data_IF_689567870084
#
_entry.id   IF_689567870084
#
_cell.length_a   1.000
_cell.length_b   1.000
_cell.length_c   1.000
_cell.angle_alpha   90.00
_cell.angle_beta   90.00
_cell.angle_gamma   90.00
#
_symmetry.space_group_name_H-M   'P 1'
#
loop_
_entity.id
_entity.type
_entity.pdbx_description
1 polymer ?
#
# COMPACT_ATOMS: atom_id res chain seq x y z
N UNK A 1 8.21 -12.48 -16.66
CA UNK A 1 7.52 -13.06 -15.35
C UNK A 1 6.36 -14.29 -15.69
N UNK A 2 6.61 -15.06 -14.67
CA UNK A 2 6.09 -16.21 -15.50
C UNK A 2 4.80 -16.07 -14.04
N UNK A 3 3.87 -15.87 -14.13
CA UNK A 3 2.77 -16.12 -13.30
C UNK A 3 2.00 -17.03 -12.06
N UNK A 4 2.82 -18.47 -12.45
CA UNK A 4 2.14 -19.77 -11.09
C UNK A 4 3.29 -19.79 -10.20
N UNK A 5 2.50 -19.82 -9.20
CA UNK A 5 3.78 -20.49 -7.97
C UNK A 5 4.27 -21.66 -8.35
N UNK A 6 5.65 -21.87 -7.64
CA UNK A 6 6.17 -23.36 -7.98
C UNK A 6 6.44 -24.30 -6.85
N UNK A 7 5.50 -24.99 -7.26
CA UNK A 7 5.03 -26.12 -6.24
C UNK A 7 6.36 -27.06 -5.71
N UNK A 8 6.94 -27.18 -6.53
CA UNK A 8 8.34 -27.96 -6.42
C UNK A 8 9.30 -26.98 -4.96
N UNK A 9 9.03 -25.97 -4.67
CA UNK A 9 10.08 -25.56 -3.89
C UNK A 9 9.52 -25.47 -2.36
N UNK A 10 8.15 -26.38 -2.23
CA UNK A 10 7.40 -26.21 -1.36
C UNK A 10 7.49 -28.23 -0.71
N UNK A 11 8.28 -28.92 -2.16
CA UNK A 11 7.85 -30.23 -1.47
C UNK A 11 7.84 -30.72 -0.20
N UNK A 12 9.10 -30.23 0.84
CA UNK A 12 9.90 -30.96 2.33
C UNK A 12 8.55 -30.32 2.81
N UNK A 13 7.64 -29.27 2.78
CA UNK A 13 6.54 -28.57 3.59
C UNK A 13 5.62 -29.31 4.29
N UNK A 14 4.92 -29.67 5.17
CA UNK A 14 3.66 -30.50 5.05
C UNK A 14 2.68 -29.34 5.54
N UNK A 15 2.66 -28.16 6.05
CA UNK A 15 1.53 -27.35 6.43
C UNK A 15 1.13 -26.18 5.19
N UNK A 16 0.02 -26.56 4.64
CA UNK A 16 -0.12 -25.36 3.38
C UNK A 16 0.05 -24.16 3.95
N UNK A 17 -0.01 -23.69 5.28
CA UNK A 17 0.80 -22.09 5.12
C UNK A 17 1.92 -21.91 5.11
N UNK A 18 2.90 -22.90 5.28
CA UNK A 18 4.58 -22.75 4.99
C UNK A 18 4.61 -22.78 4.01
N UNK A 19 3.83 -23.75 2.78
CA UNK A 19 4.02 -24.61 1.63
C UNK A 19 3.74 -23.23 1.03
N UNK A 20 2.50 -22.46 0.89
CA UNK A 20 2.27 -21.27 0.74
C UNK A 20 3.68 -20.25 0.95
N UNK A 21 3.61 -20.08 1.67
CA UNK A 21 4.87 -18.42 2.52
C UNK A 21 6.12 -18.87 1.47
N UNK A 22 6.70 -20.36 1.75
CA UNK A 22 8.16 -20.86 0.68
C UNK A 22 7.79 -20.86 -0.86
N UNK A 23 6.27 -20.93 -1.45
CA UNK A 23 6.33 -20.52 -2.45
C UNK A 23 6.11 -19.15 -3.10
N UNK A 24 5.38 -18.40 -2.80
CA UNK A 24 5.43 -16.94 -2.37
C UNK A 24 6.48 -15.92 -2.28
N UNK A 25 7.41 -16.47 -1.72
CA UNK A 25 9.00 -15.74 -1.15
C UNK A 25 9.90 -16.36 -2.13
N UNK A 26 10.04 -17.82 -2.50
CA UNK A 26 10.98 -17.72 -3.71
C UNK A 26 10.18 -16.77 -4.98
N UNK A 27 8.75 -17.38 -5.26
CA UNK A 27 8.49 -16.49 -6.36
C UNK A 27 9.03 -14.83 -6.36
N UNK A 28 8.67 -14.23 -5.33
CA UNK A 28 9.28 -12.68 -5.15
C UNK A 28 10.58 -12.56 -5.96
N UNK A 29 11.45 -13.27 -4.76
CA UNK A 29 12.76 -13.19 -5.03
C UNK A 29 13.32 -13.41 -6.37
N UNK A 30 13.08 -14.60 -6.91
CA UNK A 30 13.11 -14.91 -8.26
C UNK A 30 12.41 -13.91 -9.97
N UNK A 31 11.40 -13.11 -9.92
CA UNK A 31 10.53 -12.68 -10.52
C UNK A 31 10.59 -11.30 -10.46
N UNK A 32 10.65 -10.88 -8.85
CA UNK A 32 10.60 -9.08 -8.85
C UNK A 32 11.76 -8.29 -8.59
N UNK A 33 11.91 -7.45 -9.04
CA UNK A 33 12.74 -6.01 -8.89
C UNK A 33 12.64 -5.35 -8.24
N UNK A 34 13.58 -4.41 -7.49
CA UNK A 34 13.10 -3.25 -6.81
C UNK A 34 12.31 -2.35 -7.17
N UNK A 35 10.89 -1.80 -6.84
CA UNK A 35 10.30 -0.46 -7.64
C UNK A 35 10.51 0.58 -7.59
N UNK A 36 11.57 0.96 -6.11
CA UNK A 36 12.58 2.01 -6.30
C UNK A 36 13.65 2.46 -7.11
N UNK A 37 14.50 1.14 -7.34
CA UNK A 37 15.56 1.42 -8.46
C UNK A 37 16.12 0.21 -9.60
N UNK A 38 15.10 -0.53 -9.36
CA UNK A 38 15.46 -1.64 -10.76
C UNK A 38 16.16 -2.93 -10.62
N UNK A 39 16.62 -2.47 -9.18
CA UNK A 39 17.85 -3.70 -9.45
C UNK A 39 17.23 -4.91 -8.05
N UNK A 40 17.76 -6.14 -9.11
CA UNK A 40 17.19 -6.97 -8.20
C UNK A 40 16.93 -7.44 -6.39
N UNK A 41 16.40 -8.28 -6.17
CA UNK A 41 16.08 -8.36 -4.68
C UNK A 41 16.68 -9.27 -3.90
N UNK A 42 17.10 -9.28 -2.73
CA UNK A 42 17.42 -10.63 -1.70
C UNK A 42 16.72 -10.84 -0.50
N UNK A 43 16.47 -11.75 -0.04
CA UNK A 43 15.97 -12.63 0.95
C UNK A 43 16.55 -12.11 1.48
N UNK A 44 15.89 -11.64 3.13
CA UNK A 44 17.12 -11.90 4.75
C UNK A 44 16.98 -13.32 5.01
N UNK A 45 17.59 -13.41 6.06
CA UNK A 45 17.46 -14.56 6.51
C UNK A 45 16.28 -14.83 7.26
N UNK A 46 15.94 -15.88 7.78
CA UNK A 46 14.41 -16.57 8.44
C UNK A 46 14.68 -15.91 9.68
N UNK A 47 13.62 -15.54 10.08
CA UNK A 47 13.24 -15.17 11.41
C UNK A 47 13.82 -13.70 11.51
N UNK A 48 14.51 -12.70 10.40
CA UNK A 48 14.88 -11.46 10.67
C UNK A 48 13.08 -10.55 11.16
N UNK A 49 13.10 -10.15 12.16
CA UNK A 49 11.61 -8.95 12.08
C UNK A 49 12.07 -8.21 11.30
N UNK A 50 10.21 -8.17 10.42
CA UNK A 50 9.90 -6.80 10.11
C UNK A 50 10.35 -6.89 8.33
N UNK A 51 10.97 -7.83 8.14
CA UNK A 51 11.16 -7.34 6.16
C UNK A 51 11.65 -9.17 5.81
N UNK A 52 10.99 -9.35 4.66
CA UNK A 52 11.16 -10.44 3.69
C UNK A 52 12.64 -10.23 3.21
N UNK A 53 12.60 -9.22 2.53
CA UNK A 53 13.37 -8.59 1.42
C UNK A 53 13.98 -7.10 1.52
N UNK A 54 15.17 -6.97 0.96
CA UNK A 54 15.89 -6.26 0.39
C UNK A 54 16.45 -5.79 -0.72
N UNK A 55 16.52 -4.46 -0.85
CA UNK A 55 17.60 -3.76 -2.31
C UNK A 55 18.76 -3.87 -1.66
N UNK A 56 19.77 -4.35 -2.41
CA UNK A 56 21.53 -3.84 -1.77
C UNK A 56 21.50 -2.49 -2.22
N UNK A 57 20.61 -2.33 -3.56
CA UNK A 57 21.42 -0.63 -3.91
C UNK A 57 21.02 0.42 -3.58
N UNK A 58 19.65 0.55 -3.40
CA UNK A 58 18.76 1.41 -2.42
C UNK A 58 18.78 1.10 -0.89
N UNK A 59 18.59 0.11 -0.54
CA UNK A 59 18.38 -0.03 1.09
C UNK A 59 16.97 0.01 1.17
N UNK A 60 16.13 0.02 0.21
CA UNK A 60 14.55 -0.01 0.44
C UNK A 60 14.41 -1.83 1.12
N UNK A 61 13.40 -2.09 1.94
CA UNK A 61 13.00 -3.14 2.62
C UNK A 61 11.35 -3.08 2.25
N UNK A 62 11.03 -4.55 1.70
CA UNK A 62 9.69 -5.53 1.67
C UNK A 62 9.36 -5.99 2.81
N UNK A 63 8.36 -6.15 3.13
CA UNK A 63 7.42 -7.13 3.59
C UNK A 63 6.52 -8.13 2.88
N UNK A 64 6.23 -9.01 2.69
CA UNK A 64 5.25 -9.73 1.97
C UNK A 64 3.97 -10.14 2.29
N UNK A 65 2.67 -9.95 2.56
CA UNK A 65 1.49 -10.48 2.65
C UNK A 65 1.07 -11.27 1.11
N UNK A 66 0.77 -12.44 1.31
CA UNK A 66 0.24 -13.64 0.44
C UNK A 66 -1.14 -13.97 1.26
N UNK A 67 -2.46 -13.72 -0.22
CA UNK A 67 -3.31 -14.06 0.71
C UNK A 67 -4.11 -14.95 -1.05
N UNK A 68 -5.13 -16.06 -0.39
CA UNK A 68 -5.83 -17.16 -1.75
C UNK A 68 -6.88 -15.68 -1.58
N UNK A 69 -7.40 -16.10 -3.17
CA UNK A 69 -8.68 -15.26 -3.59
C UNK A 69 -8.12 -14.09 -3.95
N UNK A 70 -9.30 -13.23 -3.97
CA UNK A 70 -9.28 -11.77 -3.89
C UNK A 70 -8.68 -11.02 -2.58
N UNK A 71 -8.00 -10.15 -3.27
CA UNK A 71 -7.41 -8.89 -2.52
C UNK A 71 -8.18 -8.43 -0.77
N UNK A 72 -9.33 -7.98 -1.48
CA UNK A 72 -10.03 -7.53 -0.50
C UNK A 72 -9.88 -6.16 -0.40
N UNK A 73 -10.99 -5.92 1.03
CA UNK A 73 -11.00 -4.57 1.43
C UNK A 73 -9.71 -3.98 2.35
N UNK A 74 -9.51 -5.16 3.41
CA UNK A 74 -8.81 -5.39 4.21
C UNK A 74 -7.52 -6.74 4.21
N UNK A 75 -6.43 -6.32 4.30
CA UNK A 75 -5.24 -7.43 5.19
C UNK A 75 -4.74 -7.18 6.08
N UNK A 76 -4.95 -8.86 6.40
CA UNK A 76 -4.27 -9.22 7.79
C UNK A 76 -3.18 -8.94 8.24
N UNK A 77 -2.73 -8.51 9.28
CA UNK A 77 -0.87 -7.66 9.54
C UNK A 77 -1.72 -8.57 11.10
N UNK A 78 0.29 -8.07 11.12
CA UNK A 78 0.44 -8.91 13.00
C UNK A 78 -0.24 -7.75 13.66
N UNK A 79 0.79 -7.68 14.69
CA UNK A 79 0.27 -7.32 16.40
C UNK A 79 0.06 -5.34 15.84
N UNK A 80 -1.08 -5.49 16.71
CA UNK A 80 -1.34 -3.88 16.58
C UNK A 80 -0.53 -2.76 16.99
N UNK A 81 0.13 -2.48 18.35
CA UNK A 81 0.43 -1.82 19.08
C UNK A 81 1.98 -2.24 17.88
N UNK A 82 2.61 -2.93 17.92
CA UNK A 82 3.79 -3.17 17.23
C UNK A 82 4.03 -2.24 15.62
N UNK A 83 2.66 -2.45 15.41
CA UNK A 83 2.56 -1.88 13.82
C UNK A 83 2.17 -0.25 14.06
N UNK A 84 1.59 0.26 15.26
CA UNK A 84 1.29 1.80 15.46
C UNK A 84 2.77 2.35 15.73
N UNK A 85 3.85 1.25 16.97
CA UNK A 85 4.80 2.08 16.75
C UNK A 85 5.93 2.22 15.90
N UNK A 86 5.91 1.64 15.06
CA UNK A 86 6.48 0.90 13.23
C UNK A 86 6.19 2.06 12.74
N UNK A 87 4.88 2.82 13.05
CA UNK A 87 5.03 3.90 11.75
C UNK A 87 5.17 5.48 12.42
N UNK A 88 5.10 5.21 14.21
CA UNK A 88 6.07 6.01 14.63
C UNK A 88 7.62 6.07 13.91
N UNK A 89 8.33 5.27 14.12
CA UNK A 89 9.70 4.86 13.34
C UNK A 89 10.02 5.43 12.30
N UNK A 90 11.09 5.34 12.13
CA UNK A 90 11.72 5.62 10.39
C UNK A 90 11.94 4.22 9.78
N UNK A 91 11.84 3.08 10.56
CA UNK A 91 11.57 1.92 10.11
C UNK A 91 11.10 0.81 9.87
N UNK A 92 9.61 1.90 9.13
CA UNK A 92 8.58 0.68 8.48
C UNK A 92 8.80 0.37 6.82
N UNK A 93 8.95 -1.03 7.16
CA UNK A 93 9.13 -1.51 5.23
C UNK A 93 8.11 -0.90 4.28
N UNK A 94 8.42 -1.40 3.18
CA UNK A 94 7.61 -1.66 2.14
C UNK A 94 6.59 -2.72 2.14
N UNK A 95 5.27 -2.77 1.57
CA UNK A 95 5.17 -3.67 1.87
C UNK A 95 4.36 -4.23 0.37
N UNK A 96 4.80 -5.62 0.07
CA UNK A 96 4.38 -6.48 -1.14
C UNK A 96 2.88 -7.46 -0.48
N UNK A 97 1.86 -7.14 -1.51
CA UNK A 97 0.80 -8.13 -1.59
C UNK A 97 0.50 -8.72 -2.55
N UNK A 98 0.77 -9.90 -2.64
CA UNK A 98 0.18 -11.12 -3.40
C UNK A 98 -1.45 -12.17 -3.23
N UNK A 99 -2.03 -11.70 -4.71
CA UNK A 99 -3.07 -12.97 -4.14
C UNK A 99 -3.13 -13.81 -5.49
N UNK A 100 -3.25 -15.06 -5.19
CA UNK A 100 -3.29 -16.17 -6.29
C UNK A 100 -4.87 -16.88 -5.87
N UNK A 101 -4.91 -17.76 -6.85
CA UNK A 101 -5.49 -18.55 -7.09
C UNK A 101 -5.20 -20.21 -6.32
N UNK A 102 -6.65 -20.24 -5.27
CA UNK A 102 -6.07 -21.91 -4.90
C UNK A 102 -6.05 -22.61 -5.79
N UNK A 103 -6.72 -23.13 -6.74
CA UNK A 103 -6.60 -23.95 -7.05
C UNK A 103 -6.07 -24.75 -8.41
N UNK A 104 -5.57 -23.10 -9.10
CA UNK A 104 -4.69 -23.45 -9.91
C UNK A 104 -2.91 -23.21 -9.39
N UNK A 105 -3.34 -22.27 -8.44
CA UNK A 105 -1.72 -21.47 -8.08
C UNK A 105 -1.65 -20.09 -8.81
N UNK A 106 -1.94 -20.36 -9.65
CA UNK A 106 -1.99 -18.55 -10.76
C UNK A 106 -1.89 -17.71 -9.49
N UNK A 107 -1.14 -16.80 -9.61
CA UNK A 107 -0.97 -15.02 -9.51
C UNK A 107 -2.03 -14.16 -9.67
N UNK A 108 -2.90 -13.58 -9.04
CA UNK A 108 -3.56 -12.78 -9.58
C UNK A 108 -3.50 -11.70 -9.76
N UNK A 109 -3.06 -11.02 -8.46
CA UNK A 109 -2.56 -9.45 -8.28
C UNK A 109 -0.90 -9.87 -7.41
N UNK A 110 -0.06 -8.91 -7.91
CA UNK A 110 1.05 -8.74 -7.05
C UNK A 110 1.31 -7.19 -7.12
N UNK A 111 1.54 -6.48 -5.98
CA UNK A 111 1.48 -4.96 -5.98
C UNK A 111 2.39 -4.62 -4.55
N UNK A 112 3.33 -3.49 -5.02
CA UNK A 112 3.76 -2.72 -3.79
C UNK A 112 2.82 -1.99 -3.49
N UNK A 113 3.41 -1.73 -1.82
CA UNK A 113 2.51 -0.12 -1.03
C UNK A 113 3.50 0.43 -0.99
N UNK A 114 4.47 1.48 -1.17
CA UNK A 114 5.55 2.36 -0.39
C UNK A 114 4.88 2.74 1.11
N UNK A 115 6.21 2.43 1.99
CA UNK A 115 6.02 2.69 3.44
C UNK A 115 5.36 4.07 4.02
N UNK A 116 5.64 5.17 3.17
CA UNK A 116 5.37 6.39 3.75
C UNK A 116 3.71 6.48 2.86
N UNK A 117 3.12 5.41 2.37
CA UNK A 117 1.05 5.41 2.97
C UNK A 117 0.83 4.99 3.41
N UNK A 118 1.68 5.11 4.75
CA UNK A 118 1.02 4.05 5.94
C UNK A 118 1.15 5.04 7.19
N UNK A 119 -0.38 5.28 7.41
CA UNK A 119 -0.70 6.21 8.52
C UNK A 119 -1.29 5.27 9.43
N UNK A 120 -1.52 5.88 10.74
CA UNK A 120 -2.31 5.58 11.60
C UNK A 120 -3.60 4.81 11.33
N UNK A 121 -4.19 5.70 10.97
CA UNK A 121 -5.64 5.83 10.34
C UNK A 121 -6.27 4.77 9.59
N UNK A 122 -4.58 4.63 8.74
CA UNK A 122 -5.16 2.89 7.70
C UNK A 122 -5.30 1.76 8.44
N UNK A 123 -4.51 1.41 9.85
CA UNK A 123 -4.50 0.53 10.31
C UNK A 123 -5.40 0.02 11.42
N UNK A 124 -6.38 -0.94 11.21
CA UNK A 124 -7.48 -1.09 11.86
C UNK A 124 -7.40 -2.28 12.87
N UNK A 125 -7.59 -2.10 14.24
CA UNK A 125 -7.23 -2.73 15.30
C UNK A 125 -8.46 -3.76 15.48
N UNK A 126 -8.20 -4.90 15.55
CA UNK A 126 -8.93 -6.44 15.47
C UNK A 126 -9.59 -6.50 17.29
N UNK A 127 -10.33 -7.35 16.92
CA UNK A 127 -10.82 -7.98 18.27
C UNK A 127 -9.80 -8.65 18.99
N UNK A 128 -9.45 -8.60 20.45
CA UNK A 128 -8.62 -9.43 21.47
C UNK A 128 -8.63 -10.86 20.77
N UNK A 129 -7.98 -11.86 20.87
CA UNK A 129 -8.16 -13.06 20.44
C UNK A 129 -8.89 -13.81 21.13
N UNK A 130 -9.77 -14.82 21.79
CA UNK A 130 -10.75 -15.52 22.83
C UNK A 130 -9.55 -15.80 23.90
N UNK A 131 -10.38 -16.36 24.92
CA UNK A 131 -9.01 -16.42 26.51
C UNK A 131 -9.00 -18.02 25.85
N UNK A 132 -9.39 -18.78 25.24
CA UNK A 132 -9.08 -20.40 24.65
C UNK A 132 -8.14 -20.34 23.75
N UNK A 133 -8.06 -19.57 23.12
CA UNK A 133 -6.93 -19.62 21.47
C UNK A 133 -5.07 -19.54 22.36
N UNK A 134 -5.07 -19.69 21.44
CA UNK A 134 -3.26 -20.29 21.85
C UNK A 134 -2.50 -18.94 22.28
N UNK A 135 -3.10 -18.01 21.49
CA UNK A 135 -2.21 -16.32 22.16
C UNK A 135 -3.30 -15.95 22.60
N UNK A 136 -4.17 -16.09 23.83
CA UNK A 136 -5.01 -15.47 24.03
C UNK A 136 -4.98 -13.87 24.46
N UNK A 137 -6.05 -13.17 24.18
CA UNK A 137 -6.29 -11.54 24.31
C UNK A 137 -5.18 -11.12 22.88
N UNK A 138 -4.19 -11.77 22.53
CA UNK A 138 -3.64 -11.16 21.24
C UNK A 138 -4.48 -10.38 20.31
N UNK A 139 -3.70 -9.04 20.13
CA UNK A 139 -4.29 -7.99 19.54
C UNK A 139 -3.89 -7.61 17.94
N UNK A 140 -4.47 -8.25 16.97
CA UNK A 140 -3.65 -8.21 15.67
C UNK A 140 -4.18 -6.91 15.09
N UNK A 141 -4.00 -6.04 14.21
CA UNK A 141 -4.31 -5.75 13.44
C UNK A 141 -4.75 -5.99 11.95
N UNK A 142 -5.41 -4.78 11.24
CA UNK A 142 -5.59 -5.51 9.60
C UNK A 142 -5.20 -3.86 8.83
N UNK A 143 -4.77 -4.13 7.29
CA UNK A 143 -4.46 -2.42 6.97
C UNK A 143 -6.01 -2.51 6.01
N UNK A 144 -6.30 -0.90 5.83
CA UNK A 144 -7.11 -0.63 5.06
C UNK A 144 -7.12 -0.58 3.83
N UNK A 145 -7.04 -1.23 2.39
CA UNK A 145 -6.53 -1.24 1.54
C UNK A 145 -7.40 0.07 0.74
N UNK A 146 -8.60 0.23 1.31
CA UNK A 146 -9.70 1.60 1.03
C UNK A 146 -9.33 3.07 0.83
N UNK A 147 -8.55 2.91 2.11
CA UNK A 147 -8.04 3.93 2.50
C UNK A 147 -6.43 4.36 2.17
N UNK A 148 -5.79 3.93 1.44
CA UNK A 148 -4.72 4.14 0.31
C UNK A 148 -4.91 4.53 -1.18
N UNK A 149 -4.83 5.85 -1.54
CA UNK A 149 -4.66 6.43 -2.82
C UNK A 149 -4.34 5.16 -3.72
N UNK A 150 -4.93 5.22 -4.87
CA UNK A 150 -5.06 4.54 -5.86
C UNK A 150 -3.05 4.45 -6.73
N UNK A 151 -2.67 5.82 -6.29
CA UNK A 151 -1.43 6.04 -6.72
C UNK A 151 -0.46 5.75 -5.94
N UNK A 152 -1.02 5.16 -4.76
CA UNK A 152 0.20 4.28 -3.96
C UNK A 152 0.25 2.53 -4.16
N UNK A 153 -1.00 1.83 -4.82
CA UNK A 153 -1.08 0.94 -5.76
C UNK A 153 -0.13 0.56 -6.40
N UNK A 154 1.35 0.05 -6.60
CA UNK A 154 1.84 -0.20 -7.80
C UNK A 154 1.88 -1.74 -8.01
N UNK A 155 0.89 -1.80 -9.11
CA UNK A 155 1.15 -2.99 -9.45
C UNK A 155 2.46 -3.80 -10.09
N UNK A 156 2.27 -4.96 -9.95
CA UNK A 156 3.44 -5.40 -11.31
C UNK A 156 2.60 -6.68 -11.73
N UNK A 157 1.61 -6.98 -11.03
CA UNK A 157 0.85 -7.88 -11.74
C UNK A 157 -0.90 -7.74 -11.43
N UNK A 158 -1.68 -7.27 -12.24
CA UNK A 158 -2.76 -7.20 -12.20
C UNK A 158 -3.57 -7.58 -12.77
N UNK A 159 -4.49 -8.64 -12.18
CA UNK A 159 -6.00 -9.72 -12.60
C UNK A 159 -5.39 -10.18 -13.22
N UNK A 160 -3.67 -10.76 -13.36
CA UNK A 160 -3.40 -11.88 -14.34
C UNK A 160 -2.37 -11.68 -15.49
N UNK A 161 -2.12 -9.89 -15.60
CA UNK A 161 -1.76 -9.64 -16.15
C UNK A 161 -0.53 -9.03 -15.95
N UNK A 162 0.60 -9.36 -16.35
CA UNK A 162 2.05 -8.53 -15.55
C UNK A 162 2.18 -7.29 -16.37
N UNK A 163 2.65 -6.26 -15.53
CA UNK A 163 3.03 -4.98 -15.98
C UNK A 163 4.73 -5.02 -16.41
N UNK A 164 5.59 -3.74 -17.15
CA UNK A 164 6.17 -3.73 -17.53
C UNK A 164 7.54 -2.99 -16.33
N UNK A 165 8.92 -3.31 -16.67
CA UNK A 165 9.39 -2.74 -15.52
C UNK A 165 9.71 -0.94 -15.45
N UNK A 166 9.74 -0.51 -16.85
CA UNK A 166 9.52 0.89 -17.01
C UNK A 166 7.91 1.45 -16.71
N UNK A 167 6.93 0.64 -16.24
CA UNK A 167 5.34 1.04 -15.88
C UNK A 167 5.66 1.10 -14.34
N UNK A 168 6.27 0.21 -13.89
CA UNK A 168 6.38 -0.08 -11.95
C UNK A 168 7.35 0.93 -11.88
N UNK A 169 8.80 1.36 -12.17
CA UNK A 169 9.18 2.20 -12.05
C UNK A 169 8.68 3.53 -12.15
N UNK A 170 7.94 3.61 -12.90
CA UNK A 170 7.36 5.78 -13.31
C UNK A 170 6.70 5.33 -12.38
N UNK A 171 5.41 4.22 -12.20
CA UNK A 171 4.13 4.67 -11.04
C UNK A 171 5.24 4.93 -9.28
N UNK A 172 5.83 4.22 -9.04
CA UNK A 172 7.06 4.28 -8.03
C UNK A 172 7.74 5.64 -7.77
N UNK A 173 8.28 5.82 -9.03
CA UNK A 173 8.30 7.84 -9.27
C UNK A 173 7.41 8.52 -9.01
N UNK A 174 6.34 8.53 -9.70
CA UNK A 174 5.47 9.64 -8.98
C UNK A 174 4.68 9.62 -7.30
N UNK A 175 5.08 8.45 -7.17
CA UNK A 175 5.10 8.61 -5.26
C UNK A 175 6.07 9.23 -4.84
N UNK A 176 6.94 9.71 -5.14
CA UNK A 176 8.15 10.22 -4.16
C UNK A 176 7.55 11.72 -3.27
N UNK A 177 7.10 12.41 -4.21
CA UNK A 177 6.10 13.80 -3.33
C UNK A 177 5.93 13.37 -2.10
N UNK A 178 5.31 11.92 -1.56
CA UNK A 178 4.93 11.62 -0.41
C UNK A 178 5.59 11.83 0.52
N UNK A 179 7.11 10.89 0.30
CA UNK A 179 8.30 11.34 1.09
C UNK A 179 8.34 12.55 1.45
N UNK A 180 8.30 13.60 0.77
CA UNK A 180 9.09 15.07 1.04
C UNK A 180 7.64 15.29 2.44
N UNK A 181 6.94 15.06 3.19
CA UNK A 181 5.40 15.17 4.16
C UNK A 181 6.46 14.28 5.15
N UNK A 182 6.82 14.89 6.42
CA UNK A 182 7.56 14.58 7.19
C UNK A 182 6.62 14.26 8.57
N UNK A 183 5.50 14.91 8.96
CA UNK A 183 4.68 15.73 9.68
C UNK A 183 3.65 14.39 9.54
N UNK A 184 3.30 13.70 10.46
CA UNK A 184 2.26 12.38 9.98
C UNK A 184 0.75 13.37 10.03
N UNK A 185 0.47 13.96 10.54
CA UNK A 185 -1.01 14.77 10.80
C UNK A 185 -0.99 15.64 8.96
N UNK A 186 -0.16 16.06 8.87
CA UNK A 186 -0.14 16.77 7.41
C UNK A 186 -0.24 15.68 6.76
N UNK A 187 0.84 14.33 6.46
CA UNK A 187 0.48 13.66 5.77
C UNK A 187 -0.87 13.14 4.90
N UNK A 188 -1.19 12.60 6.78
CA UNK A 188 -2.58 12.21 6.61
C UNK A 188 -4.01 12.78 5.65
N UNK A 189 -3.86 14.15 5.98
CA UNK A 189 -4.73 15.41 5.12
C UNK A 189 -4.25 15.08 3.54
N UNK A 190 -2.86 15.01 3.62
CA UNK A 190 -2.84 15.30 2.06
C UNK A 190 -3.04 13.65 1.07
N UNK A 191 -2.94 12.90 1.78
CA UNK A 191 -3.58 11.19 1.28
C UNK A 191 -4.89 11.06 1.29
N UNK A 192 -5.72 11.73 2.29
CA UNK A 192 -7.10 11.74 2.53
C UNK A 192 -7.84 12.73 1.33
N UNK A 193 -7.40 13.80 1.50
CA UNK A 193 -7.66 14.56 0.28
C UNK A 193 -7.42 14.27 -0.93
N UNK A 194 -6.33 13.24 -1.49
CA UNK A 194 -5.76 12.69 -2.82
C UNK A 194 -6.96 11.42 -2.90
N UNK A 195 -7.17 10.61 -1.87
CA UNK A 195 -8.30 9.96 -1.59
C UNK A 195 -9.37 10.32 -2.59
N UNK A 196 -10.13 11.33 -1.82
CA UNK A 196 -11.32 12.10 -2.54
C UNK A 196 -11.03 12.90 -3.82
N UNK A 197 -10.17 13.04 -4.19
CA UNK A 197 -9.80 13.61 -5.61
C UNK A 197 -10.21 12.43 -6.22
N UNK A 198 -9.59 10.93 -6.37
CA UNK A 198 -9.40 9.88 -6.75
C UNK A 198 -10.77 9.19 -7.15
N UNK A 199 -12.09 9.28 -6.01
CA UNK A 199 -12.91 9.32 -6.01
C UNK A 199 -14.12 9.64 -6.77
N UNK A 200 -13.53 11.16 -7.07
CA UNK A 200 -14.66 12.08 -7.93
C UNK A 200 -15.03 10.82 -9.38
N UNK A 201 -13.48 10.18 -9.57
CA UNK A 201 -13.81 9.31 -10.87
C UNK A 201 -13.81 10.29 -12.47
N UNK A 202 -13.75 11.78 -12.27
CA UNK A 202 -13.52 12.67 -13.47
C UNK A 202 -11.91 12.93 -14.23
N UNK A 203 -11.59 13.09 -14.93
CA UNK A 203 -10.30 13.60 -15.22
C UNK A 203 -9.92 15.30 -15.02
N UNK A 204 -11.28 15.92 -15.08
CA UNK A 204 -11.37 17.30 -14.35
C UNK A 204 -11.94 17.25 -13.21
N UNK A 205 -12.48 17.91 -12.47
CA UNK A 205 -13.33 17.96 -11.36
C UNK A 205 -13.03 19.77 -10.72
N UNK A 206 -14.22 20.30 -9.89
CA UNK A 206 -14.41 21.17 -9.45
C UNK A 206 -13.99 21.50 -8.08
N UNK A 207 -13.68 22.85 -6.90
CA UNK A 207 -13.22 22.69 -5.95
C UNK A 207 -14.59 22.40 -5.34
N UNK A 208 -16.09 22.57 -5.30
CA UNK A 208 -17.13 21.73 -5.00
C UNK A 208 -17.23 20.32 -5.06
N UNK A 209 -16.78 20.11 -6.22
CA UNK A 209 -16.76 18.34 -6.02
C UNK A 209 -15.88 17.69 -4.88
N UNK A 210 -14.90 18.47 -4.89
CA UNK A 210 -14.14 17.97 -3.43
C UNK A 210 -14.63 18.60 -1.88
N UNK A 211 -15.46 19.49 -2.21
CA UNK A 211 -16.20 19.96 -1.43
C UNK A 211 -17.05 18.78 -0.56
N UNK A 212 -17.65 17.94 -1.47
CA UNK A 212 -18.93 17.40 -1.03
C UNK A 212 -18.21 15.85 0.16
N UNK A 213 -16.94 15.90 0.14
CA UNK A 213 -16.00 15.22 1.25
C UNK A 213 -16.05 15.93 2.51
N UNK A 214 -16.68 17.05 2.49
CA UNK A 214 -16.40 17.85 3.58
C UNK A 214 -15.96 16.89 5.20
N UNK A 215 -17.52 16.26 5.03
CA UNK A 215 -18.14 15.60 6.20
C UNK A 215 -17.41 14.45 6.76
N UNK A 216 -16.95 13.87 5.13
CA UNK A 216 -15.74 12.66 5.49
C UNK A 216 -14.67 12.69 5.75
N UNK A 217 -14.64 13.68 5.58
CA UNK A 217 -12.69 14.33 5.96
C UNK A 217 -12.97 15.06 7.10
N UNK A 218 -14.00 15.36 7.85
CA UNK A 218 -14.43 15.99 9.56
C UNK A 218 -14.37 14.84 10.53
N UNK A 219 -15.00 13.48 9.71
CA UNK A 219 -14.99 12.51 10.57
C UNK A 219 -13.59 12.05 10.73
N UNK A 220 -12.77 12.03 9.72
CA UNK A 220 -11.52 11.44 9.74
C UNK A 220 -10.25 12.51 10.79
N UNK A 221 -10.73 13.59 10.63
CA UNK A 221 -9.89 15.04 11.19
C UNK A 221 -10.89 15.41 12.52
N UNK A 222 -11.20 15.01 13.53
CA UNK A 222 -11.85 15.40 14.05
C UNK A 222 -11.74 17.23 14.91
N UNK A 223 -10.49 16.89 14.93
CA UNK A 223 -9.95 18.42 15.83
C UNK A 223 -9.87 19.50 14.65
N UNK A 224 -10.31 19.45 13.49
CA UNK A 224 -9.61 20.58 12.40
C UNK A 224 -11.41 21.28 12.35
N UNK A 225 -11.23 22.41 12.52
CA UNK A 225 -12.43 23.06 12.11
C UNK A 225 -12.23 23.87 11.03
N UNK A 226 -11.50 24.23 10.25
CA UNK A 226 -11.62 25.18 9.00
C UNK A 226 -11.50 23.82 7.62
N UNK A 227 -12.25 22.84 7.72
CA UNK A 227 -11.90 21.21 6.55
C UNK A 227 -12.10 22.11 5.24
N UNK A 228 -12.36 22.75 4.49
CA UNK A 228 -12.70 23.68 3.29
C UNK A 228 -11.40 24.47 3.21
N UNK A 229 -10.71 24.85 3.93
CA UNK A 229 -9.01 25.89 3.67
C UNK A 229 -7.86 24.70 4.14
N UNK A 230 -8.15 24.07 4.76
CA UNK A 230 -7.13 22.76 4.20
C UNK A 230 -7.48 21.79 3.27
N UNK A 231 -8.97 21.33 2.48
CA UNK A 231 -8.63 20.95 1.36
C UNK A 231 -7.69 22.18 0.31
N UNK A 232 -7.94 23.32 0.44
CA UNK A 232 -7.72 23.92 -0.47
C UNK A 232 -5.95 23.91 -0.14
N UNK A 233 -5.65 23.85 0.75
CA UNK A 233 -4.27 23.77 1.28
C UNK A 233 -3.39 22.69 0.57
N UNK A 234 -4.07 21.25 0.66
CA UNK A 234 -4.04 20.00 0.42
C UNK A 234 -3.83 20.14 -1.32
N UNK A 235 -4.81 20.74 -2.21
CA UNK A 235 -4.92 20.91 -3.02
C UNK A 235 -4.06 21.71 -4.01
N UNK A 236 -3.45 23.19 -3.43
CA UNK A 236 -2.01 23.77 -4.11
C UNK A 236 -0.80 22.69 -3.99
N UNK A 237 -0.90 22.02 -2.52
CA UNK A 237 0.29 20.85 -2.41
C UNK A 237 0.48 20.22 -3.41
N UNK A 238 -0.73 19.17 -4.04
CA UNK A 238 -1.15 18.47 -4.55
C UNK A 238 -0.57 19.09 -6.17
N UNK A 239 -0.99 20.18 -6.61
CA UNK A 239 -0.83 20.75 -7.58
C UNK A 239 1.13 21.48 -8.03
N UNK A 240 1.57 21.58 -6.41
CA UNK A 240 2.52 22.32 -6.71
C UNK A 240 3.79 20.77 -6.89
N UNK A 241 3.52 19.87 -6.32
CA UNK A 241 4.09 18.42 -6.77
C UNK A 241 3.57 17.65 -7.91
N UNK A 242 3.26 18.28 -8.61
CA UNK A 242 2.81 18.12 -9.89
C UNK A 242 1.61 16.69 -10.21
N UNK A 243 0.83 16.34 -8.93
CA UNK A 243 -0.46 15.41 -8.90
C UNK A 243 -1.35 15.80 -10.12
N UNK A 244 -1.70 17.11 -9.84
CA UNK A 244 -3.14 17.81 -10.29
C UNK A 244 -2.34 19.01 -10.93
N UNK A 245 -3.15 19.53 -12.00
CA UNK A 245 -3.22 20.47 -12.47
C UNK A 245 -4.25 22.02 -12.08
N UNK A 246 -3.64 23.19 -12.16
CA UNK A 246 -5.46 24.22 -11.71
C UNK A 246 -5.61 24.63 -12.81
N UNK A 247 -6.45 24.59 -13.49
CA UNK A 247 -7.18 25.24 -15.06
C UNK A 247 -7.45 26.65 -14.90
N UNK A 248 -7.97 26.87 -13.64
CA UNK A 248 -8.73 28.09 -13.48
C UNK A 248 -10.19 28.51 -12.33
N UNK A 249 -10.63 28.96 -12.34
CA UNK A 249 -11.89 29.33 -11.24
C UNK A 249 -12.15 28.28 -10.42
N UNK A 250 -11.70 27.29 -9.71
CA UNK A 250 -11.47 26.79 -8.97
C UNK A 250 -11.59 24.85 -9.76
N UNK A 251 -11.33 24.76 -10.78
CA UNK A 251 -11.37 24.04 -11.44
C UNK A 251 -9.26 23.28 -11.43
N UNK A 252 -9.71 22.20 -11.52
CA UNK A 252 -8.32 21.04 -11.23
C UNK A 252 -8.54 19.77 -12.48
N UNK A 253 -7.53 19.58 -12.42
CA UNK A 253 -7.06 18.24 -13.47
C UNK A 253 -6.30 17.32 -12.56
N UNK A 254 -6.81 16.05 -13.30
CA UNK A 254 -5.54 15.23 -12.55
C UNK A 254 -4.26 15.00 -13.85
N UNK A 255 -3.18 15.25 -13.55
CA UNK A 255 -2.01 14.63 -14.05
C UNK A 255 -1.76 13.56 -14.78
N UNK A 256 -2.05 11.87 -13.67
CA UNK A 256 -2.28 10.87 -13.97
C UNK A 256 -3.12 10.73 -14.56
N UNK A 257 -2.88 10.01 -16.02
CA UNK A 257 -4.04 8.99 -16.32
C UNK A 257 -4.61 7.95 -15.45
N UNK A 258 -5.60 7.54 -15.35
CA UNK A 258 -6.44 6.19 -14.89
C UNK A 258 -6.38 5.37 -16.19
N UNK A 259 -5.44 4.18 -16.51
CA UNK A 259 -4.92 3.17 -16.78
C UNK A 259 -6.36 2.53 -16.70
#
# INVERSE_FOLDING_TARGET
MELRLPVGVAKDYSSGAQRIRVMTEYWVNDSIFCPSCGNDLSNFENNKPVADFYCSKCSEEYELKSKQGAMGKKIVDGAYSTMIERLKSANNPNFFFLTYDKSTLEIRNFLTIPKYFFVPNIILKRKALSVTARRAGWIGCNIDMNSIPEIGKIFYVQDGVAKSKNEVLGKWNKTEFVKTTYDIESKGWMLDVLLCVERIKKNEFSLDDVYNFESYLKAKHPLNNNVKAKIRQQLQFLRDKNVIEFIGCGQYRMKMTRE
#
